data_IF_381340169774
#
_entry.id   IF_381340169774
#
_cell.length_a   1.000
_cell.length_b   1.000
_cell.length_c   1.000
_cell.angle_alpha   90.00
_cell.angle_beta   90.00
_cell.angle_gamma   90.00
#
_symmetry.space_group_name_H-M   'P 1'
#
loop_
_entity.id
_entity.type
_entity.pdbx_description
1 polymer ?
#
# COMPACT_ATOMS: atom_id res chain seq x y z
N UNK A 1 -13.39 77.17 20.41
CA UNK A 1 -13.77 75.97 20.46
C UNK A 1 -13.26 74.55 19.39
N UNK A 2 -12.55 74.12 20.33
CA UNK A 2 -12.57 72.50 20.92
C UNK A 2 -12.32 71.63 20.02
N UNK A 3 -11.00 71.46 19.76
CA UNK A 3 -10.78 69.92 19.35
C UNK A 3 -10.40 68.66 20.08
N UNK A 4 -11.67 68.58 20.52
CA UNK A 4 -11.69 67.64 21.33
C UNK A 4 -12.51 66.17 21.20
N UNK A 5 -12.05 65.36 19.75
CA UNK A 5 -13.19 64.22 19.22
C UNK A 5 -11.75 63.60 19.35
N UNK A 6 -10.50 63.75 18.85
CA UNK A 6 -9.49 62.65 18.44
C UNK A 6 -8.75 62.17 18.86
N UNK A 7 -8.77 61.78 20.48
CA UNK A 7 -7.94 60.93 21.34
C UNK A 7 -8.75 59.71 21.87
N UNK A 8 -10.03 59.14 21.24
CA UNK A 8 -10.72 58.34 22.03
C UNK A 8 -10.88 57.06 21.36
N UNK A 9 -9.67 56.49 20.01
CA UNK A 9 -9.59 55.42 19.40
C UNK A 9 -8.28 54.51 19.47
N UNK A 10 -7.45 55.27 20.16
CA UNK A 10 -5.84 54.87 20.18
C UNK A 10 -5.71 53.92 21.10
N UNK A 11 -6.10 53.91 22.03
CA UNK A 11 -5.48 53.21 23.41
C UNK A 11 -6.15 51.54 23.17
N UNK A 12 -7.69 51.47 23.03
CA UNK A 12 -8.27 50.20 22.84
C UNK A 12 -7.03 49.08 22.08
N UNK A 13 -7.03 49.65 20.45
CA UNK A 13 -6.62 48.99 19.22
C UNK A 13 -5.17 48.78 19.83
N UNK A 14 -4.10 48.99 20.60
CA UNK A 14 -2.98 48.41 21.49
C UNK A 14 -3.35 47.50 22.62
N UNK A 15 -4.15 47.94 22.70
CA UNK A 15 -4.41 46.38 24.18
C UNK A 15 -4.85 45.63 23.58
N UNK A 16 -5.98 45.53 22.56
CA UNK A 16 -6.34 44.09 21.56
C UNK A 16 -5.51 43.19 20.66
N UNK A 17 -4.31 44.14 20.38
CA UNK A 17 -3.40 43.46 19.46
C UNK A 17 -2.55 42.88 20.17
N UNK A 18 -2.02 43.25 21.45
CA UNK A 18 -1.03 42.93 22.93
C UNK A 18 -1.91 41.58 23.29
N UNK A 19 -2.84 41.64 23.58
CA UNK A 19 -3.68 40.35 24.31
C UNK A 19 -3.38 39.28 23.28
N UNK A 20 -4.15 39.33 22.03
CA UNK A 20 -3.84 38.16 20.98
C UNK A 20 -2.25 37.99 20.51
N UNK A 21 -1.30 38.77 20.49
CA UNK A 21 0.04 38.50 20.32
C UNK A 21 0.80 37.75 22.01
N UNK A 22 0.01 38.11 22.67
CA UNK A 22 0.33 37.37 24.37
C UNK A 22 -0.55 35.73 24.24
N UNK A 23 -1.63 35.65 23.70
CA UNK A 23 -2.17 33.86 23.46
C UNK A 23 -1.57 33.61 22.69
N UNK A 24 -1.27 34.11 21.39
CA UNK A 24 -0.59 33.18 20.69
C UNK A 24 0.91 32.31 21.17
N UNK A 25 1.35 33.51 21.67
CA UNK A 25 2.80 32.91 22.29
C UNK A 25 2.64 31.96 23.67
N UNK A 26 1.76 32.38 24.03
CA UNK A 26 1.20 31.09 25.25
C UNK A 26 0.93 30.12 24.54
N UNK A 27 0.39 29.73 23.52
CA UNK A 27 -0.27 28.90 22.78
C UNK A 27 0.73 27.85 22.12
N UNK A 28 1.73 28.77 21.78
CA UNK A 28 2.87 28.08 21.02
C UNK A 28 4.19 27.51 22.26
N UNK A 29 4.06 27.87 23.32
CA UNK A 29 4.34 27.62 24.58
C UNK A 29 4.32 26.38 25.32
N UNK A 30 3.03 25.89 25.13
CA UNK A 30 2.11 24.65 25.18
C UNK A 30 2.13 23.64 24.52
N UNK A 31 2.66 24.16 23.14
CA UNK A 31 2.77 22.75 21.97
C UNK A 31 3.94 22.10 22.51
N UNK A 32 5.00 22.24 23.20
CA UNK A 32 5.70 21.39 23.29
C UNK A 32 5.69 19.95 24.27
N UNK A 33 4.97 19.70 24.32
CA UNK A 33 4.69 18.82 25.94
C UNK A 33 4.02 17.47 25.09
N UNK A 34 3.82 17.21 24.08
CA UNK A 34 3.84 15.81 23.71
C UNK A 34 4.63 14.73 23.86
N UNK A 35 4.10 14.37 24.74
CA UNK A 35 4.72 13.16 26.05
C UNK A 35 5.31 12.03 24.89
N UNK A 36 6.78 12.15 25.04
CA UNK A 36 7.10 10.73 24.03
C UNK A 36 6.20 9.59 24.39
N UNK A 37 6.11 8.93 22.97
CA UNK A 37 5.70 7.80 23.25
C UNK A 37 6.89 7.15 23.05
N UNK A 38 6.54 5.90 24.00
CA UNK A 38 7.92 5.03 24.01
C UNK A 38 7.45 3.84 22.91
N UNK A 39 8.28 4.25 22.14
CA UNK A 39 8.34 2.92 20.44
C UNK A 39 9.24 1.79 21.38
N UNK A 40 7.81 0.85 21.55
CA UNK A 40 8.34 -0.94 21.86
C UNK A 40 8.63 -1.33 20.26
N UNK A 41 10.14 -1.47 20.66
CA UNK A 41 10.84 -1.75 19.15
C UNK A 41 10.71 -3.08 18.88
N UNK A 42 9.90 -3.85 17.94
CA UNK A 42 9.46 -5.38 17.58
C UNK A 42 11.17 -5.62 16.54
N UNK A 43 11.74 -6.16 17.58
CA UNK A 43 12.88 -6.71 16.48
C UNK A 43 12.63 -8.17 15.92
N UNK A 44 11.80 -8.15 14.59
CA UNK A 44 11.83 -8.65 13.55
C UNK A 44 13.25 -9.75 13.43
N UNK A 45 13.55 -10.96 13.73
CA UNK A 45 14.88 -11.47 13.31
C UNK A 45 14.49 -12.33 12.15
N UNK A 46 14.83 -12.36 11.08
CA UNK A 46 15.10 -12.74 9.46
C UNK A 46 16.10 -14.32 10.16
N UNK A 47 15.49 -15.15 10.39
CA UNK A 47 16.63 -16.58 10.19
C UNK A 47 16.22 -16.83 8.78
N UNK A 48 17.73 -17.02 8.01
CA UNK A 48 17.64 -17.56 6.69
C UNK A 48 17.33 -18.58 6.59
N UNK A 49 16.82 -19.54 6.06
CA UNK A 49 16.21 -20.56 5.34
C UNK A 49 17.54 -21.37 3.97
N UNK A 50 18.43 -22.56 4.33
CA UNK A 50 19.28 -22.41 3.34
C UNK A 50 18.55 -22.82 1.98
N UNK A 51 18.95 -22.12 0.71
CA UNK A 51 18.83 -22.49 -0.58
C UNK A 51 18.84 -23.82 -0.79
N UNK A 52 18.47 -24.74 -0.95
CA UNK A 52 18.42 -25.81 -1.90
C UNK A 52 18.18 -25.72 -3.33
N UNK A 53 19.54 -25.76 -4.17
CA UNK A 53 19.87 -25.44 -5.32
C UNK A 53 18.92 -26.58 -5.78
N UNK A 54 17.91 -26.50 -6.70
CA UNK A 54 17.45 -27.57 -7.77
C UNK A 54 18.18 -27.52 -8.90
N UNK A 55 18.49 -29.13 -9.17
CA UNK A 55 19.00 -29.28 -10.87
C UNK A 55 18.25 -29.10 -11.90
N UNK A 56 18.40 -28.18 -12.78
CA UNK A 56 18.28 -28.26 -13.76
C UNK A 56 18.15 -29.55 -15.00
N UNK A 57 16.81 -29.86 -15.83
CA UNK A 57 16.53 -30.70 -16.66
C UNK A 57 16.65 -30.28 -17.63
N UNK A 58 17.86 -30.77 -18.93
CA UNK A 58 17.92 -30.54 -20.17
C UNK A 58 16.98 -30.99 -20.93
N UNK A 59 16.75 -30.53 -22.18
CA UNK A 59 15.31 -30.62 -22.95
C UNK A 59 15.40 -31.56 -23.78
N UNK A 60 14.35 -31.71 -24.82
CA UNK A 60 13.98 -32.24 -26.23
C UNK A 60 13.01 -34.00 -26.07
N UNK A 61 12.24 -33.82 -27.25
CA UNK A 61 11.20 -32.93 -27.57
C UNK A 61 9.98 -33.76 -28.15
N UNK A 62 8.91 -33.28 -28.87
CA UNK A 62 7.86 -33.51 -28.83
C UNK A 62 7.25 -35.05 -29.29
N UNK A 63 6.09 -35.74 -29.15
CA UNK A 63 5.19 -36.23 -29.93
C UNK A 63 3.72 -36.53 -29.44
N UNK A 64 2.68 -36.79 -30.28
CA UNK A 64 1.20 -36.96 -30.40
C UNK A 64 0.30 -37.44 -29.39
N UNK A 65 -0.68 -36.89 -30.11
CA UNK A 65 -2.04 -37.57 -29.10
C UNK A 65 -2.60 -38.75 -30.04
N UNK A 66 -3.21 -39.39 -29.73
CA UNK A 66 -4.88 -39.24 -29.35
C UNK A 66 -5.50 -40.55 -28.68
N UNK A 67 -6.80 -40.23 -28.39
CA UNK A 67 -8.35 -40.74 -28.32
C UNK A 67 -8.74 -41.36 -27.50
N UNK A 68 -9.95 -41.17 -27.42
CA UNK A 68 -10.89 -41.75 -26.08
C UNK A 68 -11.33 -42.67 -25.80
N UNK A 69 -11.74 -43.34 -24.86
CA UNK A 69 -13.14 -44.68 -24.92
C UNK A 69 -13.61 -44.23 -23.50
N UNK A 70 -14.54 -44.35 -24.05
CA UNK A 70 -15.79 -44.25 -22.97
C UNK A 70 -16.50 -45.15 -22.18
N UNK A 71 -16.50 -45.06 -21.32
CA UNK A 71 -16.88 -46.44 -19.90
C UNK A 71 -18.21 -45.93 -19.36
N UNK A 72 -18.98 -46.74 -19.80
CA UNK A 72 -20.53 -47.48 -19.21
C UNK A 72 -20.78 -47.51 -17.60
N UNK A 73 -21.67 -46.69 -16.88
CA UNK A 73 -22.35 -46.65 -16.13
C UNK A 73 -22.92 -47.77 -15.85
N UNK A 74 -23.02 -48.23 -14.52
CA UNK A 74 -23.76 -49.52 -13.87
C UNK A 74 -23.50 -49.11 -12.28
N UNK A 75 -24.71 -48.90 -11.64
CA UNK A 75 -25.62 -49.10 -10.46
C UNK A 75 -24.29 -48.89 -9.31
N UNK A 76 -25.36 -47.64 -8.29
CA UNK A 76 -25.62 -47.64 -7.08
C UNK A 76 -24.78 -47.74 -5.69
N UNK A 77 -24.15 -47.31 -5.16
CA UNK A 77 -23.94 -46.92 -3.04
C UNK A 77 -24.38 -45.89 -2.97
N UNK A 78 -24.78 -45.54 -1.99
CA UNK A 78 -24.40 -44.24 -1.67
C UNK A 78 -24.39 -44.26 -0.24
N UNK A 79 -22.64 -44.49 -0.28
CA UNK A 79 -22.44 -44.16 0.82
C UNK A 79 -21.46 -42.91 1.56
N UNK A 80 -21.80 -42.15 2.47
CA UNK A 80 -21.69 -41.08 2.64
C UNK A 80 -20.64 -40.85 3.05
N UNK A 81 -19.45 -40.90 2.14
CA UNK A 81 -18.05 -40.74 2.38
C UNK A 81 -17.78 -39.26 2.21
N UNK A 82 -17.24 -38.15 2.81
CA UNK A 82 -17.44 -37.03 2.30
C UNK A 82 -16.09 -37.04 1.13
N UNK A 83 -17.26 -36.75 0.27
CA UNK A 83 -16.40 -36.15 -1.38
C UNK A 83 -15.68 -35.60 -1.84
N UNK A 84 -14.45 -36.25 -1.05
CA UNK A 84 -13.38 -35.60 -1.59
C UNK A 84 -13.50 -34.97 -3.10
N UNK A 85 -14.06 -34.14 -3.70
CA UNK A 85 -13.76 -33.71 -5.23
C UNK A 85 -12.31 -33.58 -5.44
N UNK A 86 -11.68 -35.24 -5.89
CA UNK A 86 -10.35 -34.41 -6.54
C UNK A 86 -10.60 -34.19 -7.90
N UNK A 87 -10.28 -32.62 -7.87
CA UNK A 87 -10.41 -32.49 -9.37
C UNK A 87 -9.21 -32.38 -9.62
N UNK A 88 -9.35 -33.29 -10.64
CA UNK A 88 -8.20 -33.10 -12.07
C UNK A 88 -7.92 -32.40 -12.87
N UNK A 89 -7.16 -31.23 -12.18
CA UNK A 89 -6.88 -30.00 -13.25
C UNK A 89 -5.82 -29.94 -13.62
N UNK A 90 -5.35 -29.96 -14.84
CA UNK A 90 -4.20 -29.27 -15.81
C UNK A 90 -4.03 -28.02 -15.55
N UNK A 91 -2.71 -28.25 -14.26
CA UNK A 91 -2.06 -26.92 -13.74
C UNK A 91 -1.34 -26.43 -15.67
N UNK A 92 -1.99 -25.42 -16.08
CA UNK A 92 -1.08 -24.84 -17.21
C UNK A 92 -0.34 -23.28 -16.59
N UNK A 93 0.82 -23.43 -17.13
CA UNK A 93 1.82 -22.29 -17.08
C UNK A 93 1.64 -21.01 -17.83
N UNK A 94 0.87 -19.91 -17.87
CA UNK A 94 0.48 -18.93 -18.70
C UNK A 94 1.99 -18.56 -18.80
N UNK A 95 2.67 -17.96 -18.20
CA UNK A 95 3.45 -16.99 -17.80
C UNK A 95 5.14 -17.44 -17.03
N UNK A 96 6.08 -17.34 -17.54
CA UNK A 96 7.29 -17.64 -16.74
C UNK A 96 7.26 -17.49 -15.17
N UNK A 97 8.05 -17.92 -14.43
CA UNK A 97 8.63 -17.02 -13.54
C UNK A 97 8.93 -16.07 -13.44
N UNK A 98 8.70 -15.01 -12.39
CA UNK A 98 9.00 -13.88 -11.97
C UNK A 98 8.40 -12.71 -13.31
N UNK A 99 8.04 -13.40 -14.32
CA UNK A 99 7.50 -12.45 -15.52
C UNK A 99 6.85 -11.30 -15.27
N UNK A 100 5.98 -10.99 -14.51
CA UNK A 100 5.46 -10.04 -13.79
C UNK A 100 6.14 -9.39 -12.42
N UNK A 101 7.30 -8.21 -13.02
CA UNK A 101 7.91 -7.84 -11.73
C UNK A 101 7.51 -6.72 -11.17
N UNK A 102 7.89 -7.16 -9.41
CA UNK A 102 7.85 -5.93 -8.75
C UNK A 102 7.95 -4.81 -8.86
N UNK A 103 7.40 -3.79 -8.13
CA UNK A 103 8.50 -2.68 -8.27
C UNK A 103 9.06 -2.67 -6.65
N UNK A 104 10.40 -2.12 -7.22
CA UNK A 104 11.26 -2.35 -5.58
C UNK A 104 11.94 -0.83 -5.18
N UNK A 105 11.88 0.24 -6.35
CA UNK A 105 12.29 1.79 -5.66
C UNK A 105 11.36 2.12 -6.54
N UNK A 106 9.94 2.58 -5.76
CA UNK A 106 9.13 3.54 -6.65
C UNK A 106 9.76 4.69 -6.61
N UNK A 107 8.84 5.83 -7.36
CA UNK A 107 9.27 7.03 -7.53
C UNK A 107 8.00 7.49 -7.26
N UNK A 108 7.84 9.01 -6.97
CA UNK A 108 6.51 9.48 -7.15
C UNK A 108 6.63 10.42 -7.59
N UNK A 109 5.52 11.13 -7.94
CA UNK A 109 5.19 12.79 -8.45
C UNK A 109 4.34 13.41 -7.54
N UNK A 110 4.71 14.54 -7.45
CA UNK A 110 3.06 15.35 -6.80
C UNK A 110 2.18 15.88 -7.40
N UNK A 111 0.93 16.45 -6.93
CA UNK A 111 -0.23 16.24 -7.89
C UNK A 111 -0.61 16.65 -9.24
N UNK A 112 0.11 17.84 -9.46
CA UNK A 112 0.62 18.30 -11.04
C UNK A 112 0.97 17.35 -11.62
N UNK A 113 1.52 16.80 -11.32
CA UNK A 113 2.27 15.62 -12.33
C UNK A 113 1.53 14.40 -12.36
N UNK A 114 0.40 13.98 -11.42
CA UNK A 114 0.06 13.02 -11.62
C UNK A 114 -1.51 13.31 -12.51
N UNK A 115 -1.77 14.76 -12.41
CA UNK A 115 -2.67 15.05 -13.46
C UNK A 115 -2.78 15.07 -14.60
N UNK A 116 -1.30 14.98 -15.15
CA UNK A 116 -0.66 14.82 -16.74
C UNK A 116 -1.04 13.58 -17.46
N UNK A 117 -1.66 12.54 -16.45
CA UNK A 117 -1.70 10.77 -17.16
C UNK A 117 -2.77 10.21 -15.85
N UNK A 118 -2.82 10.37 -15.07
CA UNK A 118 -4.26 10.17 -14.20
C UNK A 118 -5.53 11.13 -14.54
N UNK A 119 -6.86 10.16 -14.40
CA UNK A 119 -7.89 10.86 -14.66
C UNK A 119 -8.47 10.91 -13.27
N UNK A 120 -9.30 12.06 -12.98
CA UNK A 120 -9.73 12.50 -11.56
C UNK A 120 -10.67 11.15 -10.68
N UNK A 121 -11.31 10.44 -11.39
CA UNK A 121 -11.69 9.49 -10.73
C UNK A 121 -11.20 8.18 -10.62
N UNK A 122 -10.19 7.97 -11.44
CA UNK A 122 -8.93 6.85 -11.09
C UNK A 122 -9.02 6.70 -9.86
N UNK A 123 -8.66 5.05 -9.21
CA UNK A 123 -8.91 4.52 -8.13
C UNK A 123 -7.19 4.20 -7.92
N UNK A 124 -7.14 4.88 -6.63
CA UNK A 124 -5.59 4.78 -5.74
C UNK A 124 -5.89 3.88 -4.48
N UNK A 125 -4.40 3.63 -4.13
CA UNK A 125 -4.48 2.75 -2.45
C UNK A 125 -3.82 3.96 -2.17
N UNK A 126 -4.40 4.72 -0.94
CA UNK A 126 -3.79 5.21 0.01
C UNK A 126 -2.76 4.84 1.40
N UNK A 127 -1.88 5.47 1.65
CA UNK A 127 -0.82 4.63 2.70
C UNK A 127 -0.56 6.26 3.15
N UNK A 128 -1.09 6.14 4.39
CA UNK A 128 -0.59 7.41 5.43
C UNK A 128 0.63 6.55 6.49
N UNK A 129 1.42 6.33 7.16
CA UNK A 129 2.08 5.98 8.11
C UNK A 129 3.37 6.93 8.53
N UNK A 130 2.95 7.46 9.73
CA UNK A 130 3.72 8.20 10.78
C UNK A 130 4.06 9.89 9.96
N UNK A 131 2.77 10.60 9.09
CA UNK A 131 2.87 11.41 8.45
C UNK A 131 2.98 11.50 6.81
N UNK A 132 3.58 10.31 6.95
CA UNK A 132 4.32 10.08 5.15
C UNK A 132 3.36 9.51 4.38
N UNK A 133 2.83 10.34 3.75
CA UNK A 133 1.47 10.45 2.78
C UNK A 133 1.87 9.48 1.28
N UNK A 134 1.25 8.41 0.90
CA UNK A 134 1.78 7.89 -0.59
C UNK A 134 0.46 7.31 -1.38
N UNK A 135 0.14 7.42 -2.46
CA UNK A 135 -1.07 6.88 -3.53
C UNK A 135 -0.44 6.38 -4.45
N UNK A 136 -0.69 5.05 -4.56
CA UNK A 136 -0.62 4.00 -5.65
C UNK A 136 -1.87 3.78 -6.60
N UNK A 137 -1.40 4.17 -7.71
CA UNK A 137 -2.88 3.61 -8.78
C UNK A 137 -2.74 1.83 -8.85
N UNK A 138 -4.03 1.83 -9.21
CA UNK A 138 -4.79 0.54 -9.08
C UNK A 138 -3.85 -0.02 -10.52
N UNK A 139 -4.19 0.96 -11.35
CA UNK A 139 -3.96 0.87 -12.94
C UNK A 139 -2.56 0.19 -13.04
N UNK A 140 -1.66 0.84 -11.95
CA UNK A 140 -0.27 0.52 -11.89
C UNK A 140 -0.04 -0.68 -11.36
N UNK A 141 -0.88 -0.75 -10.28
CA UNK A 141 -0.61 -2.21 -9.27
C UNK A 141 -1.11 -3.32 -10.31
N UNK A 142 -1.86 -3.17 -11.39
CA UNK A 142 -2.41 -4.19 -12.24
C UNK A 142 -1.37 -4.89 -13.49
N UNK A 143 -0.48 -3.93 -13.26
CA UNK A 143 0.71 -4.29 -14.36
C UNK A 143 2.04 -4.83 -13.53
N UNK A 144 1.88 -4.56 -12.14
CA UNK A 144 3.18 -4.86 -11.85
C UNK A 144 2.78 -5.87 -10.36
N UNK A 145 1.68 -5.45 -10.20
CA UNK A 145 0.98 -6.60 -9.03
C UNK A 145 1.43 -5.98 -7.55
N UNK A 146 2.49 -5.57 -7.67
CA UNK A 146 3.31 -5.45 -5.73
C UNK A 146 4.26 -4.44 -6.23
N UNK A 147 4.00 -3.31 -5.39
CA UNK A 147 4.98 -2.61 -4.48
C UNK A 147 5.55 -2.46 -3.36
N UNK A 148 6.98 -2.74 -3.44
CA UNK A 148 7.82 -2.96 -2.02
C UNK A 148 8.39 -1.23 -1.70
N UNK A 149 7.80 -0.70 -0.60
CA UNK A 149 8.23 0.52 -0.08
C UNK A 149 8.76 1.06 0.73
N UNK A 150 8.73 1.41 1.22
CA UNK A 150 9.12 1.72 2.81
C UNK A 150 8.60 3.02 3.23
N UNK A 151 7.11 3.34 3.99
CA UNK A 151 6.58 4.77 4.43
C UNK A 151 6.01 4.93 5.66
N UNK A 152 7.15 6.37 6.32
CA UNK A 152 6.93 6.08 7.71
C UNK A 152 8.45 5.73 8.11
N UNK A 153 8.94 5.35 7.89
CA UNK A 153 10.02 4.35 8.27
C UNK A 153 9.93 2.73 8.36
N UNK A 154 8.12 2.92 7.99
CA UNK A 154 7.62 1.01 7.79
C UNK A 154 8.11 0.46 6.55
N UNK A 155 8.63 -0.82 6.41
CA UNK A 155 8.34 -1.24 5.48
C UNK A 155 6.76 -2.32 4.84
N UNK A 156 6.52 -1.84 3.85
CA UNK A 156 5.12 -2.25 3.23
C UNK A 156 5.43 -3.03 1.71
N UNK A 157 4.31 -3.47 1.53
CA UNK A 157 4.06 -4.59 0.32
C UNK A 157 2.84 -3.78 0.08
N UNK A 158 2.62 -2.98 -1.16
CA UNK A 158 1.17 -2.70 -1.25
C UNK A 158 0.73 -3.58 -2.82
N UNK A 159 -0.32 -4.27 -2.71
CA UNK A 159 -1.38 -5.02 -3.37
C UNK A 159 -2.74 -4.23 -3.90
N UNK A 160 -3.43 -4.73 -5.08
CA UNK A 160 -4.08 -4.80 -5.18
C UNK A 160 -5.25 -6.01 -5.46
#
# INVERSE_FOLDING_TARGET
MLQSRMYLRSAHLTAVVGTVAALFVLFLLAACNVGGVEQETIQVTYEAEPVVQTRNPTATPASSLPQSEQSTSSAGQSDATPTTIERDLDLVTVLAKDAIPAIRSPEFVNVAGAEAWMNADEPIIGVEIDGDARAYPVAMLSRHEIVNDTVGGAPIAATW
#
